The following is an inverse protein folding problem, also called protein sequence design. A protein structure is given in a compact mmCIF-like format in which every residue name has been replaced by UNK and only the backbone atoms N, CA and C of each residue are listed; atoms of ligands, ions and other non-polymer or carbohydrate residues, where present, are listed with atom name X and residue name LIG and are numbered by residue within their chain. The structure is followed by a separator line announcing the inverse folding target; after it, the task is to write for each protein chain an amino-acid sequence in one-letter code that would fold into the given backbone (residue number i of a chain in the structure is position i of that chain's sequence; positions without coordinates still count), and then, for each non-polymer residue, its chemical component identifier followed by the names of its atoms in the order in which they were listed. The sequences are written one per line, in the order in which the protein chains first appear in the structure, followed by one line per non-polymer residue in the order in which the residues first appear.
data_IF_188829970448
#
_entry.id   IF_188829970448
#
_cell.length_a   1.000
_cell.length_b   1.000
_cell.length_c   1.000
_cell.angle_alpha   90.00
_cell.angle_beta   90.00
_cell.angle_gamma   90.00
#
_symmetry.space_group_name_H-M   'P 1'
#
loop_
_entity.id
_entity.type
_entity.pdbx_description
1 polymer ?
#
# COMPACT_ATOMS: atom_id res chain seq x y z
N UNK A 1 3.40 -9.90 -4.11
CA UNK A 1 2.13 -9.56 -4.20
C UNK A 1 1.75 -7.37 -4.85
N UNK A 2 1.08 -7.52 -5.49
CA UNK A 2 0.96 -6.17 -6.20
C UNK A 2 0.63 -4.72 -4.98
N UNK A 3 1.17 -3.76 -4.77
CA UNK A 3 0.92 -3.06 -3.90
C UNK A 3 -0.35 -2.90 -3.63
N UNK A 4 -1.47 -2.66 -4.84
CA UNK A 4 -3.18 -2.49 -4.93
C UNK A 4 -4.10 -3.21 -3.88
N UNK A 5 -3.43 -4.65 -4.22
CA UNK A 5 -3.60 -5.84 -3.51
C UNK A 5 -2.94 -6.46 -2.13
N UNK A 6 -2.13 -5.83 -1.67
CA UNK A 6 -1.40 -5.52 -0.55
C UNK A 6 -2.19 -4.39 0.46
N UNK A 7 -2.63 -3.33 0.25
CA UNK A 7 -3.35 -2.49 0.61
C UNK A 7 -4.74 -2.60 1.08
N UNK A 8 -5.25 -3.75 -0.26
CA UNK A 8 -6.79 -4.53 0.38
C UNK A 8 -6.44 -5.29 1.47
N UNK A 9 -5.87 -6.08 1.18
CA UNK A 9 -5.44 -7.23 2.04
C UNK A 9 -4.69 -6.58 3.82
N UNK A 10 -4.40 -5.44 3.98
CA UNK A 10 -4.37 -5.00 4.79
C UNK A 10 -5.51 -4.67 5.53
N UNK A 11 -6.61 -3.75 5.09
CA UNK A 11 -7.28 -3.78 5.47
C UNK A 11 -7.50 -1.89 5.31
N UNK A 12 -6.68 -1.72 4.44
CA UNK A 12 -6.59 0.08 4.74
C UNK A 12 -7.33 0.53 3.68
N UNK A 13 -7.65 -0.26 2.42
CA UNK A 13 -8.70 0.48 1.45
C UNK A 13 -9.67 -0.85 1.06
N UNK A 14 -11.18 -0.61 0.73
CA UNK A 14 -12.30 -0.68 0.46
C UNK A 14 -11.68 -2.36 -0.93
N UNK A 15 -11.27 -1.68 -1.56
CA UNK A 15 -11.27 -2.35 -3.00
C UNK A 15 -10.05 -2.41 -3.73
N UNK A 16 -9.22 -2.63 -4.73
CA UNK A 16 -8.03 -2.24 -5.20
C UNK A 16 -8.32 -1.30 -6.05
N UNK A 17 -9.58 -0.59 -6.30
CA UNK A 17 -9.83 0.34 -7.26
C UNK A 17 -9.47 1.19 -6.51
N UNK A 18 -9.82 1.28 -5.14
CA UNK A 18 -9.55 2.46 -4.04
C UNK A 18 -7.87 2.60 -3.81
N UNK A 19 -7.53 1.66 -3.78
CA UNK A 19 -5.74 1.36 -3.50
C UNK A 19 -4.90 1.86 -4.61
N UNK A 20 -5.95 1.80 -6.17
CA UNK A 20 -5.35 2.59 -7.07
C UNK A 20 -5.33 3.86 -6.99
N UNK A 21 -6.20 4.61 -6.85
CA UNK A 21 -7.23 5.87 -6.78
C UNK A 21 -5.74 6.87 -5.77
N UNK A 22 -5.42 6.15 -4.42
CA UNK A 22 -4.56 6.35 -3.57
C UNK A 22 -3.27 6.67 -3.78
N UNK A 23 -2.90 5.56 -4.92
CA UNK A 23 -1.70 5.42 -5.40
C UNK A 23 -1.11 6.71 -6.09
N UNK A 24 -2.52 6.78 -7.35
CA UNK A 24 -2.39 8.01 -8.03
C UNK A 24 -2.40 9.53 -7.60
N UNK A 25 -2.32 9.65 -6.62
CA UNK A 25 -2.99 10.68 -5.55
C UNK A 25 -1.90 10.94 -4.49
N UNK A 26 -0.42 9.92 -4.67
CA UNK A 26 0.70 10.06 -3.71
C UNK A 26 0.09 9.87 -2.19
N UNK A 27 -1.10 9.09 -2.04
CA UNK A 27 -1.33 8.94 -0.49
C UNK A 27 -0.77 7.52 0.04
N UNK A 28 0.04 7.06 -1.15
CA UNK A 28 0.27 5.50 -0.53
C UNK A 28 2.22 5.85 -0.12
N UNK A 29 2.42 5.06 1.30
CA UNK A 29 3.77 5.32 1.23
C UNK A 29 4.17 4.10 2.26
N UNK A 30 5.41 3.37 1.36
CA UNK A 30 6.08 2.32 2.42
C UNK A 30 7.34 2.26 2.50
N UNK A 31 7.54 2.48 3.89
CA UNK A 31 8.43 2.70 5.43
C UNK A 31 8.98 4.17 4.48
N UNK A 32 8.09 4.89 4.80
CA UNK A 32 7.89 6.06 4.29
C UNK A 32 8.34 6.68 3.13
N UNK A 33 8.43 6.29 2.09
CA UNK A 33 8.74 6.46 0.98
C UNK A 33 7.59 6.27 0.01
N UNK A 34 7.29 8.00 -0.91
CA UNK A 34 6.03 7.87 -1.51
C UNK A 34 5.65 6.57 -2.56
N UNK A 35 4.82 5.92 -2.87
CA UNK A 35 4.50 5.27 -3.80
C UNK A 35 3.46 5.96 -4.82
N UNK A 36 4.10 5.61 -6.26
CA UNK A 36 3.27 6.39 -6.94
C UNK A 36 3.18 5.18 -8.33
N UNK A 37 3.82 4.19 -8.31
CA UNK A 37 3.82 3.16 -9.07
C UNK A 37 2.59 1.84 -8.88
N UNK A 38 1.66 2.25 -9.83
CA UNK A 38 0.26 0.75 -9.62
C UNK A 38 0.74 -0.55 -9.78
N UNK A 39 2.26 -0.49 -10.66
CA UNK A 39 2.42 -2.15 -10.80
C UNK A 39 3.48 -2.34 -10.14
N UNK A 40 3.79 -1.74 -8.91
CA UNK A 40 5.10 -1.67 -8.10
C UNK A 40 4.43 -3.13 -7.27
N UNK A 41 5.15 -4.39 -7.30
CA UNK A 41 5.00 -5.27 -6.59
C UNK A 41 6.48 -5.56 -5.45
N UNK A 42 5.27 -6.02 -4.00
CA UNK A 42 6.29 -6.67 -3.27
C UNK A 42 6.57 -8.02 -3.10
N UNK A 43 7.56 -8.32 -2.40
CA UNK A 43 8.34 -9.57 -2.32
C UNK A 43 8.35 -10.08 -0.92
N UNK A 44 8.85 -10.98 -0.12
CA UNK A 44 8.64 -11.06 1.30
C UNK A 44 9.82 -10.56 1.55
N UNK A 45 8.81 -10.36 3.19
CA UNK A 45 9.34 -8.81 4.03
C UNK A 45 8.54 -8.17 4.79
N UNK A 46 8.56 -7.90 5.61
CA UNK A 46 8.11 -6.65 6.75
C UNK A 46 8.35 -5.26 6.26
N UNK A 47 7.15 -4.61 5.73
CA UNK A 47 6.67 -3.31 5.15
C UNK A 47 5.42 -2.41 6.16
N UNK A 48 6.10 -1.26 6.66
CA UNK A 48 5.17 -0.29 7.22
C UNK A 48 4.40 0.55 5.99
N UNK A 49 3.34 0.18 6.02
CA UNK A 49 2.43 0.55 4.84
C UNK A 49 1.45 2.23 5.61
N UNK A 50 1.78 3.35 5.01
CA UNK A 50 1.07 4.33 5.20
C UNK A 50 -0.07 5.04 4.30
N UNK A 51 -0.98 4.94 4.73
CA UNK A 51 -2.29 5.44 3.63
C UNK A 51 -2.81 6.87 3.96
N UNK A 52 -2.69 7.82 3.33
CA UNK A 52 -2.87 8.90 3.96
C UNK A 52 -1.84 9.51 5.35
N UNK A 53 -2.65 10.51 5.89
CA UNK A 53 -1.86 11.49 7.38
C UNK A 53 -1.72 10.31 7.95
N UNK A 54 -2.88 9.55 8.29
CA UNK A 54 -3.35 8.37 9.82
C UNK A 54 -3.27 7.52 10.43
N UNK A 55 -3.29 6.60 8.54
CA UNK A 55 -3.26 5.12 8.72
C UNK A 55 -2.16 4.73 8.32
N UNK A 56 -1.30 3.96 9.31
CA UNK A 56 -0.55 2.97 9.19
C UNK A 56 -0.84 1.23 9.62
N UNK A 57 -0.20 0.45 8.28
CA UNK A 57 -0.25 -0.65 8.87
C UNK A 57 1.23 -1.58 8.85
N UNK A 58 1.95 -2.25 9.95
CA UNK A 58 2.75 -3.32 9.11
C UNK A 58 2.04 -4.76 8.79
N UNK A 59 2.91 -4.93 7.70
CA UNK A 59 2.45 -5.99 6.68
C UNK A 59 3.79 -6.96 6.62
N UNK A 60 3.03 -8.18 6.42
CA UNK A 60 4.34 -9.24 6.93
C UNK A 60 4.08 -10.02 5.75
N UNK A 61 5.10 -10.03 4.38
CA UNK A 61 4.68 -11.06 3.42
C UNK A 61 5.66 -12.39 3.43
N UNK A 62 5.01 -13.16 3.33
CA UNK A 62 5.68 -14.29 3.41
C UNK A 62 6.43 -15.07 1.91
#
# INVERSE_FOLDING_TARGET
MGIAALLNAAGLVASNGEGNRLIDGGGVRIDSAVVSDKGLKLGAGVYVVQVGKRKFARVTLA
#
